data_IF_144493549992
#
_entry.id   IF_144493549992
#
_cell.length_a   1.000
_cell.length_b   1.000
_cell.length_c   1.000
_cell.angle_alpha   90.00
_cell.angle_beta   90.00
_cell.angle_gamma   90.00
#
_symmetry.space_group_name_H-M   'P 1'
#
loop_
_entity.id
_entity.type
_entity.pdbx_description
1 polymer ?
#
# COMPACT_ATOMS: atom_id res chain seq x y z
N UNK A 1 16.20 6.09 31.10
CA UNK A 1 15.23 5.49 30.02
C UNK A 1 14.19 6.26 29.68
N UNK A 2 14.37 7.16 28.38
CA UNK A 2 13.52 8.28 27.94
C UNK A 2 11.89 7.70 27.34
N UNK A 3 10.95 8.17 27.38
CA UNK A 3 9.57 7.34 27.29
C UNK A 3 9.65 7.51 25.62
N UNK A 4 9.13 6.64 25.33
CA UNK A 4 8.75 6.42 23.51
C UNK A 4 8.10 7.70 23.47
N UNK A 5 8.59 8.88 22.70
CA UNK A 5 8.51 9.84 22.22
C UNK A 5 6.94 9.56 20.72
N UNK A 6 6.29 9.43 21.24
CA UNK A 6 4.93 9.27 20.47
C UNK A 6 4.96 9.33 18.95
N UNK A 7 4.67 8.56 18.03
CA UNK A 7 4.25 8.72 16.75
C UNK A 7 2.82 9.71 16.68
N UNK A 8 3.14 10.85 17.35
CA UNK A 8 2.90 12.47 16.66
C UNK A 8 3.65 13.26 15.83
N UNK A 9 3.00 13.29 14.19
CA UNK A 9 3.55 14.06 13.75
C UNK A 9 3.73 13.20 12.32
N UNK A 10 3.44 12.48 12.17
CA UNK A 10 3.42 11.70 10.35
C UNK A 10 2.48 12.06 10.44
N UNK A 11 1.98 13.91 9.69
CA UNK A 11 1.00 13.65 8.95
C UNK A 11 1.60 13.33 7.29
N UNK A 12 1.26 11.87 6.95
CA UNK A 12 1.62 11.77 5.52
C UNK A 12 0.23 12.60 4.74
N UNK A 13 0.81 13.15 3.88
CA UNK A 13 0.56 13.85 3.05
C UNK A 13 -0.15 12.72 2.08
N UNK A 14 -1.42 12.32 2.48
CA UNK A 14 -2.12 11.07 2.17
C UNK A 14 -2.01 11.88 0.31
N UNK A 15 -2.14 11.36 -0.81
CA UNK A 15 -1.96 11.72 -2.13
C UNK A 15 -3.77 11.99 -2.40
N UNK A 16 -3.68 12.72 -3.23
CA UNK A 16 -5.11 13.41 -3.97
C UNK A 16 -5.89 12.64 -3.77
N UNK A 17 -7.18 12.77 -3.46
CA UNK A 17 -7.88 11.36 -3.41
C UNK A 17 -8.02 10.46 -4.48
N UNK A 18 -7.69 10.87 -5.72
CA UNK A 18 -7.32 9.29 -6.69
C UNK A 18 -6.84 10.37 -7.93
N UNK A 19 -5.61 8.95 -8.45
CA UNK A 19 -4.96 9.46 -9.48
C UNK A 19 -5.85 8.98 -10.81
N UNK A 20 -5.84 9.98 -11.27
CA UNK A 20 -6.72 10.03 -12.58
C UNK A 20 -6.26 10.19 -14.48
N UNK A 21 -6.23 9.88 -15.01
CA UNK A 21 -5.39 10.13 -16.48
C UNK A 21 -7.01 9.46 -17.70
N UNK A 22 -6.90 10.16 -19.04
CA UNK A 22 -7.53 9.88 -19.80
C UNK A 22 -8.24 8.38 -20.09
N UNK A 23 -7.20 7.52 -19.39
CA UNK A 23 -8.18 5.75 -19.30
C UNK A 23 -8.85 5.40 -18.13
N UNK A 24 -8.94 6.49 -17.20
CA UNK A 24 -9.80 6.64 -15.94
C UNK A 24 -8.90 6.55 -14.63
N UNK A 25 -9.01 6.09 -13.28
CA UNK A 25 -8.19 6.32 -12.21
C UNK A 25 -7.24 5.02 -12.34
N UNK A 26 -5.93 5.31 -12.18
CA UNK A 26 -5.23 4.05 -12.37
C UNK A 26 -4.32 4.50 -10.64
N UNK A 27 -3.54 3.15 -10.22
CA UNK A 27 -2.23 3.52 -9.66
C UNK A 27 -1.03 2.83 -10.00
N UNK A 28 0.20 3.23 -9.47
CA UNK A 28 1.44 3.25 -9.32
C UNK A 28 2.11 1.82 -8.55
N UNK A 29 3.30 1.19 -8.18
CA UNK A 29 3.77 -0.02 -7.44
C UNK A 29 4.77 0.34 -7.28
N UNK A 30 4.96 -0.21 -6.17
CA UNK A 30 6.34 0.11 -5.39
C UNK A 30 6.58 -1.59 -4.72
N UNK A 31 8.02 -2.10 -4.36
CA UNK A 31 8.41 -3.11 -3.62
C UNK A 31 8.05 -2.86 -2.26
N UNK A 32 7.61 -2.59 -0.94
CA UNK A 32 7.85 -2.83 0.58
C UNK A 32 8.89 -3.57 0.80
N UNK A 33 9.52 -3.43 0.86
CA UNK A 33 10.79 -4.52 1.50
C UNK A 33 10.34 -5.06 2.51
N UNK A 34 10.06 -4.11 3.95
CA UNK A 34 9.80 -4.33 5.05
C UNK A 34 8.46 -5.29 5.23
N UNK A 35 7.08 -5.65 3.80
CA UNK A 35 6.61 -6.36 4.17
C UNK A 35 6.51 -7.02 3.21
N UNK A 36 7.76 -7.28 2.40
CA UNK A 36 7.98 -8.39 1.35
C UNK A 36 6.99 -8.89 0.15
N UNK A 37 6.41 -7.63 -0.05
CA UNK A 37 5.49 -7.47 -1.21
C UNK A 37 5.05 -6.25 -2.12
N UNK A 38 4.42 -6.21 -2.77
CA UNK A 38 4.29 -4.76 -3.80
C UNK A 38 3.11 -4.34 -3.36
N UNK A 39 3.13 -3.15 -3.07
CA UNK A 39 2.29 -1.77 -2.48
C UNK A 39 1.89 -1.12 -3.86
N UNK A 40 0.59 -0.72 -4.00
CA UNK A 40 0.04 0.08 -5.01
C UNK A 40 -0.49 0.90 -4.34
N UNK A 41 0.15 2.60 -4.99
CA UNK A 41 -0.77 3.83 -4.33
C UNK A 41 -0.42 4.79 -5.72
N UNK A 42 -1.53 5.94 -5.43
CA UNK A 42 -1.36 6.68 -6.08
C UNK A 42 -0.15 7.14 -6.42
N UNK A 43 0.09 7.84 -8.07
CA UNK A 43 1.22 8.65 -8.51
C UNK A 43 1.28 10.05 -7.73
N UNK A 44 2.43 10.17 -7.43
CA UNK A 44 2.99 11.47 -7.01
C UNK A 44 3.10 11.08 -5.01
N UNK A 45 2.85 9.02 -4.92
CA UNK A 45 2.72 9.44 -3.56
C UNK A 45 4.12 9.22 -3.32
N UNK A 46 4.30 9.95 -2.03
CA UNK A 46 5.92 9.98 -1.00
C UNK A 46 5.69 8.56 -0.26
N UNK A 47 6.72 7.76 -0.14
CA UNK A 47 6.77 6.47 0.52
C UNK A 47 8.66 6.54 0.70
N UNK A 48 8.06 5.61 1.87
CA UNK A 48 9.62 5.62 3.03
C UNK A 48 9.40 4.24 3.34
N UNK A 49 11.52 3.82 3.47
CA UNK A 49 11.17 2.07 3.84
C UNK A 49 12.98 2.50 4.16
N UNK A 50 13.26 1.45 5.12
CA UNK A 50 14.12 1.30 5.45
C UNK A 50 14.88 -0.03 5.23
N UNK A 51 16.00 0.24 4.53
CA UNK A 51 16.72 -1.33 4.04
C UNK A 51 17.83 -1.89 4.99
N UNK A 52 18.03 -2.97 5.07
CA UNK A 52 19.10 -3.77 5.78
C UNK A 52 20.17 -3.99 4.86
N UNK A 53 20.99 -2.96 4.92
CA UNK A 53 22.34 -2.93 4.00
C UNK A 53 23.63 -4.00 4.55
N UNK A 54 23.61 -4.11 5.66
CA UNK A 54 24.42 -5.16 6.24
C UNK A 54 23.48 -6.04 7.40
N UNK A 55 23.92 -7.17 7.32
CA UNK A 55 22.99 -8.47 8.50
C UNK A 55 24.20 -8.47 9.17
N UNK A 56 24.87 -8.17 9.78
CA UNK A 56 26.06 -8.59 11.20
C UNK A 56 27.47 -7.20 10.94
N UNK A 57 27.33 -6.11 11.68
CA UNK A 57 26.07 -5.99 12.45
C UNK A 57 25.33 -5.34 11.56
N UNK A 58 23.53 -5.90 11.86
CA UNK A 58 22.59 -4.84 11.42
C UNK A 58 22.68 -3.58 10.64
N UNK A 59 22.96 -3.11 9.81
CA UNK A 59 22.71 -1.75 9.24
C UNK A 59 21.79 -1.36 8.60
N UNK A 60 20.65 -0.19 9.00
CA UNK A 60 19.99 -0.02 8.40
C UNK A 60 20.21 1.18 7.40
N UNK A 61 19.31 1.41 6.31
CA UNK A 61 19.57 3.07 5.86
C UNK A 61 18.16 3.36 5.57
N UNK A 62 17.68 4.65 6.01
CA UNK A 62 16.53 5.45 5.49
C UNK A 62 16.52 5.66 4.12
N UNK A 63 14.88 4.94 3.14
CA UNK A 63 15.00 5.39 2.02
C UNK A 63 13.49 6.42 2.12
N UNK A 64 13.58 6.90 0.95
CA UNK A 64 12.52 7.57 0.57
C UNK A 64 12.27 8.24 -0.81
N UNK A 65 11.11 7.81 -1.51
CA UNK A 65 11.28 7.92 -3.01
C UNK A 65 9.67 8.66 -3.15
N UNK A 66 9.46 9.08 -4.18
CA UNK A 66 8.29 9.84 -4.72
C UNK A 66 7.88 8.78 -6.15
N UNK A 67 6.75 7.79 -6.01
CA UNK A 67 6.48 7.28 -6.62
C UNK A 67 4.95 7.56 -7.41
N UNK A 68 5.35 7.39 -9.00
CA UNK A 68 4.72 7.64 -9.82
C UNK A 68 5.05 7.60 -11.45
N UNK A 69 4.20 7.58 -12.26
CA UNK A 69 4.42 6.96 -13.89
C UNK A 69 6.04 7.12 -14.29
N UNK A 70 6.77 8.12 -14.05
CA UNK A 70 8.09 8.20 -14.49
C UNK A 70 9.19 6.83 -13.82
N UNK A 71 8.48 6.65 -12.86
CA UNK A 71 9.34 4.88 -12.17
C UNK A 71 8.73 3.98 -11.74
N UNK A 72 7.53 4.44 -12.41
CA UNK A 72 6.37 2.57 -11.73
C UNK A 72 5.45 2.63 -13.23
N UNK A 73 5.08 1.66 -13.28
CA UNK A 73 4.29 1.01 -13.79
C UNK A 73 2.95 1.21 -13.39
N UNK A 74 1.53 1.64 -14.31
CA UNK A 74 0.40 2.02 -14.09
C UNK A 74 -0.82 0.89 -14.28
N UNK A 75 -1.10 0.73 -13.09
CA UNK A 75 -2.28 -0.28 -12.81
C UNK A 75 -3.99 0.28 -12.99
N UNK A 76 -4.89 0.23 -14.11
CA UNK A 76 -6.21 0.54 -14.09
C UNK A 76 -6.98 0.03 -13.31
N UNK A 77 -7.87 0.66 -12.52
CA UNK A 77 -8.79 0.39 -11.65
C UNK A 77 -9.76 0.03 -12.60
N UNK A 78 -10.80 -0.86 -12.67
CA UNK A 78 -11.81 -1.48 -13.12
C UNK A 78 -13.10 -1.30 -12.38
N UNK A 79 -12.80 -2.00 -11.38
CA UNK A 79 -13.70 -1.90 -10.19
C UNK A 79 -13.43 -1.49 -8.52
N UNK A 80 -14.38 -0.87 -7.78
CA UNK A 80 -14.03 -0.71 -6.75
C UNK A 80 -14.95 -1.48 -5.95
N UNK A 81 -14.68 -2.80 -5.07
CA UNK A 81 -15.53 -3.76 -4.05
C UNK A 81 -15.57 -3.69 -2.48
N UNK A 82 -16.74 -3.27 -1.90
CA UNK A 82 -16.56 -2.88 -0.35
C UNK A 82 -16.67 -4.33 0.23
N UNK A 83 -15.83 -4.30 1.43
CA UNK A 83 -16.00 -5.20 2.26
C UNK A 83 -17.20 -5.49 2.74
N UNK A 84 -18.23 -6.31 3.16
CA UNK A 84 -19.54 -6.35 3.96
C UNK A 84 -18.94 -6.43 5.18
N UNK A 85 -18.46 -6.37 5.96
CA UNK A 85 -18.46 -6.16 7.23
C UNK A 85 -17.09 -5.83 8.03
N UNK A 86 -16.03 -4.96 8.17
CA UNK A 86 -15.16 -4.67 8.45
C UNK A 86 -15.19 -4.55 10.11
N UNK A 87 -14.71 -5.58 10.95
CA UNK A 87 -14.75 -5.22 12.55
C UNK A 87 -13.77 -4.83 13.34
N UNK A 88 -12.76 -4.88 12.29
CA UNK A 88 -11.60 -4.57 13.31
C UNK A 88 -10.64 -3.52 12.38
N UNK A 89 -9.66 -2.36 12.76
CA UNK A 89 -8.90 -1.50 12.02
C UNK A 89 -8.06 -2.31 11.19
N UNK A 90 -7.70 -3.71 11.42
CA UNK A 90 -6.80 -4.58 10.25
C UNK A 90 -7.82 -5.30 9.40
N UNK A 91 -9.18 -5.21 9.50
CA UNK A 91 -9.99 -5.80 8.60
C UNK A 91 -9.75 -5.06 7.01
N UNK A 92 -10.01 -5.67 5.94
CA UNK A 92 -10.42 -5.52 4.71
C UNK A 92 -11.16 -4.50 4.79
N UNK A 93 -11.21 -2.94 4.30
CA UNK A 93 -12.43 -2.01 3.83
C UNK A 93 -12.74 -2.49 2.29
N UNK A 94 -12.05 -2.25 1.68
CA UNK A 94 -12.58 -2.63 -0.09
C UNK A 94 -11.45 -3.35 -0.96
N UNK A 95 -11.62 -3.96 -1.82
CA UNK A 95 -10.91 -4.14 -3.26
C UNK A 95 -11.35 -3.16 -4.11
N UNK A 96 -9.95 -3.17 -5.02
CA UNK A 96 -9.78 -3.00 -5.78
C UNK A 96 -9.58 -4.44 -7.12
N UNK A 97 -10.44 -3.99 -8.25
CA UNK A 97 -10.18 -5.13 -9.22
C UNK A 97 -9.29 -4.03 -10.55
N UNK A 98 -7.93 -4.38 -10.81
CA UNK A 98 -7.61 -3.78 -12.04
C UNK A 98 -8.13 -3.95 -13.30
N UNK A 99 -7.74 -3.61 -14.48
CA UNK A 99 -8.26 -3.91 -15.87
C UNK A 99 -7.84 -5.14 -16.42
N UNK A 100 -6.83 -5.23 -15.79
CA UNK A 100 -5.71 -6.53 -16.03
C UNK A 100 -6.38 -7.78 -15.31
N UNK A 101 -7.32 -7.69 -14.32
CA UNK A 101 -7.79 -8.71 -13.70
C UNK A 101 -6.95 -8.87 -11.95
N UNK A 102 -6.42 -8.41 -11.77
CA UNK A 102 -5.81 -7.88 -10.49
C UNK A 102 -6.51 -8.29 -9.12
N UNK A 103 -7.17 -8.46 -8.04
CA UNK A 103 -7.30 -7.97 -7.14
C UNK A 103 -6.42 -7.66 -6.20
N UNK A 104 -6.75 -6.33 -5.64
CA UNK A 104 -6.14 -5.00 -4.72
C UNK A 104 -6.97 -5.42 -3.37
N UNK A 105 -6.49 -5.44 -2.16
CA UNK A 105 -7.22 -5.02 -1.18
C UNK A 105 -6.48 -3.65 -0.23
N UNK A 106 -7.26 -3.15 0.78
CA UNK A 106 -6.62 -2.08 1.49
C UNK A 106 -7.63 -2.53 2.95
N UNK A 107 -6.77 -2.09 4.16
CA UNK A 107 -7.45 -2.00 5.53
C UNK A 107 -8.40 -0.94 6.20
N UNK A 108 -9.18 -1.44 6.61
CA UNK A 108 -9.86 0.15 7.75
C UNK A 108 -9.09 1.26 8.00
N UNK A 109 -7.61 0.92 8.89
CA UNK A 109 -7.46 1.80 9.34
C UNK A 109 -5.91 0.90 9.15
N UNK A 110 -5.35 0.77 8.35
CA UNK A 110 -3.93 0.29 8.01
C UNK A 110 -3.49 1.01 6.42
N UNK A 111 -2.47 0.87 6.70
CA UNK A 111 -0.72 1.03 5.55
C UNK A 111 -1.78 1.91 4.09
N UNK A 112 -1.46 2.92 3.95
CA UNK A 112 -1.91 4.37 2.82
C UNK A 112 -1.34 3.23 1.55
N UNK A 113 -1.79 1.91 1.55
CA UNK A 113 -1.50 1.16 -0.02
C UNK A 113 -2.22 0.35 -0.21
N UNK A 114 -2.81 0.24 -1.60
CA UNK A 114 -3.05 -1.19 -1.77
C UNK A 114 -2.28 -2.46 -1.88
N UNK A 115 -2.48 -3.86 -1.73
CA UNK A 115 -1.78 -4.95 -1.82
C UNK A 115 -2.06 -5.85 -2.62
N UNK A 116 -1.38 -6.27 -3.68
CA UNK A 116 -1.71 -7.33 -4.10
C UNK A 116 -2.35 -8.70 -3.17
N UNK A 117 -3.57 -9.30 -3.50
CA UNK A 117 -3.86 -10.43 -2.86
C UNK A 117 -3.38 -11.56 -3.70
N UNK A 118 -2.81 -12.69 -3.26
CA UNK A 118 -2.51 -13.79 -3.72
C UNK A 118 -4.06 -14.20 -3.25
N UNK A 119 -4.19 -15.69 -4.52
CA UNK A 119 -5.72 -16.66 -4.08
C UNK A 119 -5.69 -17.07 -2.99
N UNK A 120 -4.88 -17.50 -2.16
CA UNK A 120 -5.06 -18.48 -1.30
C UNK A 120 -4.71 -17.30 0.16
N UNK A 121 -4.37 -16.14 0.21
CA UNK A 121 -4.45 -14.97 0.86
C UNK A 121 -6.10 -14.08 0.92
N UNK A 122 -6.99 -14.51 -0.36
CA UNK A 122 -8.10 -14.13 -0.34
C UNK A 122 -8.86 -14.95 0.21
N UNK A 123 -8.64 -16.30 0.67
CA UNK A 123 -9.51 -17.41 1.38
C UNK A 123 -9.39 -17.33 2.65
N UNK A 124 -7.84 -16.75 3.40
CA UNK A 124 -7.74 -16.84 4.58
C UNK A 124 -7.96 -15.07 5.02
N UNK A 125 -8.36 -13.79 4.08
CA UNK A 125 -8.65 -12.74 4.35
C UNK A 125 -10.07 -12.50 4.59
N UNK A 126 -11.24 -14.00 4.02
CA UNK A 126 -12.63 -14.76 3.95
C UNK A 126 -13.18 -15.34 5.24
N UNK A 127 -11.75 -15.65 5.92
CA UNK A 127 -12.15 -16.55 7.39
C UNK A 127 -11.89 -15.77 8.63
N UNK A 128 -13.00 -15.41 9.37
CA UNK A 128 -13.02 -14.98 10.99
C UNK A 128 -12.65 -16.04 11.86
#
# INVERSE_FOLDING_TARGET
>A
MKSIETYKDLEFTNPKEHSVDENGRYLVRFYSHERGRWCYVNAGTEVEWWETTEFAPPKRKHKKAIIDETNSEKYYVAETIEAENPTSNKSISHYLKTTDGRLLATQVCGWDCYFSLYPDELENERID
#
